data_IF_501848313997
#
_entry.id   IF_501848313997
#
_cell.length_a   1.000
_cell.length_b   1.000
_cell.length_c   1.000
_cell.angle_alpha   90.00
_cell.angle_beta   90.00
_cell.angle_gamma   90.00
#
_symmetry.space_group_name_H-M   'P 1'
#
loop_
_entity.id
_entity.type
_entity.pdbx_description
1 polymer ?
#
# COMPACT_ATOMS: atom_id res chain seq x y z
N UNK A 1 43.58 39.88 34.53
CA UNK A 1 41.93 39.74 34.27
C UNK A 1 41.68 38.40 33.83
N UNK A 2 41.00 37.68 34.87
CA UNK A 2 40.69 35.67 34.11
C UNK A 2 39.46 35.84 34.02
N UNK A 3 38.69 35.70 33.36
CA UNK A 3 36.91 35.51 33.16
C UNK A 3 36.42 34.52 34.03
N UNK A 4 35.52 35.08 34.91
CA UNK A 4 34.77 33.79 35.59
C UNK A 4 33.92 33.20 34.58
N UNK A 5 33.63 31.71 33.85
CA UNK A 5 32.60 30.85 33.95
C UNK A 5 31.70 31.10 34.80
N UNK A 6 30.58 31.57 34.38
CA UNK A 6 29.31 31.33 35.15
C UNK A 6 28.66 29.99 34.58
N UNK A 7 28.77 29.20 35.43
CA UNK A 7 27.92 27.65 34.85
C UNK A 7 26.90 28.01 35.29
N UNK A 8 25.58 28.57 34.14
CA UNK A 8 24.19 27.73 34.48
C UNK A 8 23.84 26.58 34.87
N UNK A 9 23.65 26.78 36.75
CA UNK A 9 23.14 25.33 37.64
C UNK A 9 21.67 25.28 36.61
N UNK A 10 21.06 24.17 36.06
CA UNK A 10 19.75 23.68 35.36
C UNK A 10 19.38 23.20 36.55
N UNK A 11 17.92 23.64 36.79
CA UNK A 11 17.16 23.93 38.12
C UNK A 11 17.14 22.56 37.91
N UNK A 12 17.58 22.22 39.28
CA UNK A 12 16.91 20.81 39.79
C UNK A 12 15.74 20.89 40.56
N UNK A 13 14.39 19.95 39.62
CA UNK A 13 13.08 19.88 39.77
C UNK A 13 12.90 19.29 41.21
N UNK A 14 12.36 19.81 41.61
CA UNK A 14 12.05 19.12 43.20
C UNK A 14 11.86 17.76 43.07
N UNK A 15 11.75 16.80 43.86
CA UNK A 15 11.58 15.24 43.67
C UNK A 15 9.87 15.48 44.18
N UNK A 16 9.37 14.66 43.43
CA UNK A 16 7.70 14.55 43.35
C UNK A 16 7.34 14.32 44.60
N UNK A 17 5.95 14.90 45.02
CA UNK A 17 5.75 14.54 46.82
C UNK A 17 5.13 12.99 46.61
N UNK A 18 4.41 12.10 47.47
CA UNK A 18 3.77 10.85 47.46
C UNK A 18 2.66 10.70 47.29
N UNK A 19 1.89 12.29 47.20
CA UNK A 19 0.74 11.92 47.11
C UNK A 19 0.63 12.43 45.28
N UNK A 20 1.27 13.15 44.24
CA UNK A 20 1.81 13.42 43.27
C UNK A 20 2.03 12.03 42.63
N UNK A 21 2.79 11.19 43.68
CA UNK A 21 3.07 9.61 42.17
C UNK A 21 1.70 8.96 42.61
N UNK A 22 1.18 9.09 43.87
CA UNK A 22 -0.33 8.01 43.74
C UNK A 22 -1.21 8.61 42.60
N UNK A 23 -1.38 9.69 42.80
CA UNK A 23 -2.16 10.68 41.91
C UNK A 23 -1.73 10.05 40.21
N UNK A 24 -0.23 10.13 39.96
CA UNK A 24 0.14 9.73 38.81
C UNK A 24 -0.42 8.03 38.43
N UNK A 25 0.06 7.36 39.32
CA UNK A 25 0.30 6.22 39.25
C UNK A 25 -1.45 5.51 38.70
N UNK A 26 -2.29 6.13 39.80
CA UNK A 26 -3.72 6.48 39.46
C UNK A 26 -4.05 6.53 37.82
N UNK A 27 -3.57 7.91 37.31
CA UNK A 27 -3.79 7.74 35.70
C UNK A 27 -3.22 7.19 35.09
N UNK A 28 -1.95 6.90 35.28
CA UNK A 28 -1.33 5.62 34.05
C UNK A 28 -2.15 4.67 34.35
N UNK A 29 -2.45 4.08 35.55
CA UNK A 29 -3.49 2.76 35.71
C UNK A 29 -4.82 2.68 34.47
N UNK A 30 -5.25 4.00 34.48
CA UNK A 30 -6.66 4.49 33.68
C UNK A 30 -6.14 4.43 32.40
N UNK A 31 -5.27 4.89 32.24
CA UNK A 31 -4.33 5.60 30.64
C UNK A 31 -4.25 3.99 30.03
N UNK A 32 -3.27 3.29 31.16
CA UNK A 32 -3.67 1.40 30.13
C UNK A 32 -4.35 1.21 30.26
N UNK A 33 -6.07 1.17 30.80
CA UNK A 33 -7.13 0.42 31.14
C UNK A 33 -8.03 1.04 29.68
N UNK A 34 -7.85 2.06 29.66
CA UNK A 34 -8.25 2.47 28.47
C UNK A 34 -7.68 2.64 26.53
N UNK A 35 -6.75 2.27 27.10
CA UNK A 35 -5.83 1.83 25.94
C UNK A 35 -5.24 0.51 25.26
N UNK A 36 -5.91 -0.39 26.64
CA UNK A 36 -6.00 -1.62 26.53
C UNK A 36 -7.63 -1.97 25.35
N UNK A 37 -8.88 -1.21 25.78
CA UNK A 37 -9.49 -1.35 26.10
C UNK A 37 -9.95 -1.24 24.03
N UNK A 38 -9.07 0.16 23.68
CA UNK A 38 -9.18 0.77 22.23
C UNK A 38 -8.18 -0.34 21.10
N UNK A 39 -7.33 -0.91 22.13
CA UNK A 39 -6.56 -1.93 21.08
C UNK A 39 -8.03 -3.27 21.25
N UNK A 40 -8.36 -3.55 22.16
CA UNK A 40 -9.16 -4.79 21.74
C UNK A 40 -10.27 -4.28 21.08
N UNK A 41 -11.17 -3.08 20.51
CA UNK A 41 -12.10 -2.42 19.79
C UNK A 41 -11.65 -2.36 18.64
N UNK A 42 -10.10 -1.95 18.20
CA UNK A 42 -9.29 -2.07 16.90
C UNK A 42 -9.24 -3.67 16.61
N UNK A 43 -8.70 -4.29 17.21
CA UNK A 43 -8.20 -5.69 16.84
C UNK A 43 -10.33 -5.98 15.87
N UNK A 44 -11.15 -6.09 17.09
CA UNK A 44 -12.26 -6.76 17.09
C UNK A 44 -12.58 -6.38 15.59
N UNK A 45 -12.93 -4.50 15.16
CA UNK A 45 -12.67 -3.92 13.80
C UNK A 45 -11.81 -4.74 12.99
N UNK A 46 -10.44 -4.94 12.90
CA UNK A 46 -9.92 -5.40 11.94
C UNK A 46 -10.21 -7.10 11.70
N UNK A 47 -10.41 -7.60 12.49
CA UNK A 47 -11.12 -8.99 12.26
C UNK A 47 -12.24 -9.24 11.45
N UNK A 48 -13.05 -8.17 11.86
CA UNK A 48 -14.40 -7.89 11.18
C UNK A 48 -14.04 -7.64 9.81
N UNK A 49 -12.98 -6.18 9.43
CA UNK A 49 -12.62 -6.02 8.03
C UNK A 49 -12.10 -7.13 7.43
N UNK A 50 -11.16 -7.87 8.04
CA UNK A 50 -10.91 -9.17 7.15
C UNK A 50 -11.20 -10.30 6.90
N UNK A 51 -12.56 -10.42 7.28
CA UNK A 51 -13.48 -11.18 7.41
C UNK A 51 -14.37 -10.95 6.00
N UNK A 52 -14.47 -9.66 6.13
CA UNK A 52 -15.35 -9.13 5.00
C UNK A 52 -14.52 -8.98 3.88
N UNK A 53 -13.27 -8.70 3.67
CA UNK A 53 -12.26 -9.00 2.64
C UNK A 53 -12.32 -10.31 1.83
N UNK A 54 -12.03 -11.17 3.13
CA UNK A 54 -11.86 -12.33 2.33
C UNK A 54 -13.05 -13.33 1.39
N UNK A 55 -14.21 -13.03 2.29
CA UNK A 55 -15.68 -13.15 1.64
C UNK A 55 -15.94 -12.58 0.33
N UNK A 56 -15.38 -11.47 -0.01
CA UNK A 56 -15.51 -10.49 -1.35
C UNK A 56 -14.29 -10.89 -2.58
N UNK A 57 -12.89 -11.48 -1.21
CA UNK A 57 -12.09 -11.88 -2.20
C UNK A 57 -12.72 -13.16 -2.42
N UNK A 58 -13.16 -13.96 -2.21
CA UNK A 58 -13.57 -15.59 -3.01
C UNK A 58 -14.72 -15.42 -3.68
N UNK A 59 -15.80 -14.28 -3.50
CA UNK A 59 -16.91 -14.10 -5.04
C UNK A 59 -16.32 -13.42 -6.07
N UNK A 60 -14.51 -12.77 -5.89
CA UNK A 60 -14.18 -12.09 -7.37
C UNK A 60 -13.19 -13.01 -7.73
N UNK A 61 -12.75 -14.16 -6.84
CA UNK A 61 -12.15 -15.68 -7.91
C UNK A 61 -12.93 -16.24 -8.99
N UNK A 62 -14.22 -15.64 -8.60
CA UNK A 62 -15.09 -16.68 -9.75
C UNK A 62 -15.09 -15.50 -10.88
N UNK A 63 -14.75 -14.76 -11.23
CA UNK A 63 -14.92 -13.80 -12.20
C UNK A 63 -13.25 -13.45 -12.81
N UNK A 64 -12.03 -13.34 -11.92
CA UNK A 64 -11.19 -12.92 -12.29
C UNK A 64 -9.87 -13.74 -11.73
N UNK A 65 -8.85 -13.48 -11.89
CA UNK A 65 -7.81 -14.49 -11.76
C UNK A 65 -7.15 -13.69 -10.64
N UNK A 66 -6.31 -15.18 -10.29
CA UNK A 66 -5.82 -15.26 -8.57
C UNK A 66 -4.83 -13.38 -8.28
N UNK A 67 -4.12 -13.29 -9.48
CA UNK A 67 -3.31 -12.18 -9.21
C UNK A 67 -4.04 -11.14 -9.56
N UNK A 68 -5.09 -11.16 -10.27
CA UNK A 68 -5.96 -10.12 -10.50
C UNK A 68 -6.91 -9.85 -9.27
N UNK A 69 -7.28 -10.57 -8.65
CA UNK A 69 -7.17 -10.36 -7.14
C UNK A 69 -6.51 -9.97 -6.30
N UNK A 70 -5.21 -10.49 -6.28
CA UNK A 70 -4.20 -10.01 -5.59
C UNK A 70 -3.58 -8.26 -5.71
N UNK A 71 -4.00 -7.83 -6.89
CA UNK A 71 -3.88 -6.60 -7.35
C UNK A 71 -4.90 -5.37 -6.99
N UNK A 72 -6.02 -5.92 -6.61
CA UNK A 72 -7.43 -5.45 -5.94
C UNK A 72 -7.02 -5.49 -4.49
N UNK A 73 -6.48 -6.41 -3.90
CA UNK A 73 -6.62 -5.92 -2.33
C UNK A 73 -5.11 -5.49 -2.08
N UNK A 74 -4.15 -5.49 -2.67
CA UNK A 74 -3.15 -4.28 -2.51
C UNK A 74 -3.07 -3.16 -2.13
N UNK A 75 -2.36 -3.36 -0.95
CA UNK A 75 -2.26 -1.88 -0.17
C UNK A 75 -1.14 -1.31 -0.51
N UNK A 76 -1.03 0.28 -0.12
CA UNK A 76 0.02 1.26 -0.29
C UNK A 76 1.14 0.48 0.26
N UNK A 77 2.62 0.38 -0.50
CA UNK A 77 4.09 0.30 -0.04
C UNK A 77 3.70 -1.75 -0.11
N UNK A 78 3.06 -2.58 -0.57
CA UNK A 78 2.89 -4.02 -0.88
C UNK A 78 4.04 -4.08 -1.98
N UNK A 79 4.71 -5.34 -2.13
CA UNK A 79 5.36 -5.61 -2.95
C UNK A 79 4.44 -5.62 -4.52
N UNK A 80 4.77 -5.09 -5.07
CA UNK A 80 4.57 -5.31 -7.23
C UNK A 80 3.61 -6.93 -7.17
N UNK A 81 2.61 -6.98 -7.55
CA UNK A 81 2.45 -8.24 -7.73
C UNK A 81 2.94 -8.94 -9.11
N UNK A 82 2.91 -9.84 -9.32
CA UNK A 82 3.76 -10.81 -10.10
C UNK A 82 2.66 -10.96 -11.28
N UNK A 83 2.14 -10.45 -11.92
CA UNK A 83 1.67 -11.18 -12.71
C UNK A 83 1.69 -12.72 -13.54
N UNK A 84 0.32 -13.53 -13.61
CA UNK A 84 1.07 -15.01 -14.10
C UNK A 84 0.48 -14.95 -15.97
N UNK A 85 1.47 -15.39 -16.69
CA UNK A 85 1.45 -15.85 -17.80
C UNK A 85 0.38 -15.26 -18.55
N UNK A 86 -1.11 -16.64 -18.15
CA UNK A 86 -2.45 -16.78 -19.09
C UNK A 86 -2.85 -15.05 -18.58
N UNK A 87 -2.86 -14.44 -17.54
CA UNK A 87 -3.16 -12.73 -17.41
C UNK A 87 -2.34 -11.94 -17.89
N UNK A 88 -0.90 -11.91 -18.48
CA UNK A 88 -0.76 -11.65 -18.99
C UNK A 88 -0.91 -11.61 -20.70
N UNK A 89 -1.37 -12.81 -20.63
CA UNK A 89 -1.01 -13.24 -22.47
C UNK A 89 -2.75 -12.35 -23.24
N UNK A 90 -3.57 -12.46 -22.32
CA UNK A 90 -5.55 -12.28 -22.30
C UNK A 90 -5.24 -10.91 -22.16
N UNK A 91 -4.36 -9.91 -21.23
CA UNK A 91 -4.09 -8.18 -21.28
C UNK A 91 -3.75 -8.12 -22.72
N UNK A 92 -2.58 -8.58 -23.19
CA UNK A 92 -1.92 -8.77 -24.36
C UNK A 92 -3.03 -8.30 -25.59
N UNK A 93 -3.83 -9.80 -25.58
CA UNK A 93 -5.22 -9.93 -26.74
C UNK A 93 -5.93 -8.70 -26.82
N UNK A 94 -6.69 -8.04 -25.50
CA UNK A 94 -7.29 -6.99 -24.81
C UNK A 94 -6.65 -5.83 -25.92
N UNK A 95 -5.02 -5.48 -25.86
CA UNK A 95 -4.49 -4.58 -25.72
C UNK A 95 -4.27 -4.15 -27.45
N UNK A 96 -3.97 -5.85 -28.18
CA UNK A 96 -4.41 -5.97 -29.81
C UNK A 96 -5.59 -5.57 -30.03
N UNK A 97 -6.72 -5.81 -29.62
CA UNK A 97 -8.20 -5.23 -30.50
C UNK A 97 -7.82 -3.55 -30.06
N UNK A 98 -7.87 -2.98 -29.08
CA UNK A 98 -7.51 -1.74 -28.59
C UNK A 98 -6.98 -1.60 -27.73
N UNK A 99 -5.91 -0.36 -27.96
CA UNK A 99 -4.82 -0.19 -27.29
C UNK A 99 -5.43 1.24 -26.20
N UNK A 100 -6.38 2.05 -27.00
CA UNK A 100 -7.00 3.04 -26.53
C UNK A 100 -8.24 2.82 -25.54
N UNK A 101 -9.11 1.57 -25.24
CA UNK A 101 -9.93 0.88 -24.95
C UNK A 101 -9.03 0.13 -23.52
N UNK A 102 -7.93 -0.31 -23.47
CA UNK A 102 -6.90 -0.90 -22.54
C UNK A 102 -6.44 0.46 -21.67
N UNK A 103 -5.74 1.82 -22.45
CA UNK A 103 -5.24 2.70 -21.50
C UNK A 103 -6.63 3.43 -20.61
N UNK A 104 -7.81 3.17 -21.36
CA UNK A 104 -9.15 3.97 -20.85
C UNK A 104 -9.49 2.94 -19.24
N UNK A 105 -9.32 1.19 -19.70
CA UNK A 105 -9.42 0.50 -18.38
C UNK A 105 -8.33 0.36 -17.22
N UNK A 106 -6.85 1.05 -17.68
CA UNK A 106 -6.38 1.36 -16.38
C UNK A 106 -6.26 2.26 -15.89
N UNK A 107 -6.68 3.37 -16.56
CA UNK A 107 -7.14 4.98 -15.83
C UNK A 107 -8.49 4.79 -14.64
N UNK A 108 -9.30 3.60 -15.06
CA UNK A 108 -10.67 3.23 -14.50
C UNK A 108 -10.21 2.24 -13.36
N UNK A 109 -8.78 1.95 -13.28
CA UNK A 109 -8.23 1.07 -12.37
C UNK A 109 -8.68 -0.15 -12.34
N UNK A 110 -8.62 -0.67 -13.76
CA UNK A 110 -9.49 -2.30 -13.54
C UNK A 110 -7.69 -3.20 -13.46
N UNK A 111 -8.12 -4.02 -12.78
CA UNK A 111 -6.92 -5.29 -12.50
C UNK A 111 -6.36 -5.63 -13.52
N UNK A 112 -5.55 -4.75 -14.25
CA UNK A 112 -4.98 -5.82 -15.18
C UNK A 112 -3.21 -5.05 -15.55
N UNK A 113 -2.67 -5.75 -16.09
CA UNK A 113 -0.73 -5.39 -16.15
C UNK A 113 -0.32 -3.81 -16.83
N UNK A 114 0.29 -3.19 -16.32
CA UNK A 114 0.71 -2.17 -17.25
C UNK A 114 1.14 -2.42 -18.55
N UNK A 115 1.69 -1.24 -18.79
CA UNK A 115 1.95 -1.52 -21.03
C UNK A 115 3.59 -1.83 -20.13
N UNK A 116 4.69 -1.15 -19.23
CA UNK A 116 5.36 -1.92 -18.81
C UNK A 116 5.54 -3.29 -18.87
N UNK A 117 4.71 -4.03 -17.74
CA UNK A 117 4.38 -5.06 -17.28
C UNK A 117 4.36 -6.42 -19.20
N UNK A 118 3.34 -5.79 -19.44
CA UNK A 118 3.50 -6.05 -21.11
C UNK A 118 4.74 -6.07 -21.82
N UNK A 119 4.87 -5.28 -21.70
CA UNK A 119 6.63 -5.08 -23.02
C UNK A 119 7.56 -5.89 -22.17
N UNK A 120 7.67 -5.76 -20.91
CA UNK A 120 8.57 -6.77 -20.30
C UNK A 120 8.64 -8.31 -20.75
N UNK A 121 7.22 -8.71 -20.86
CA UNK A 121 6.47 -9.99 -21.17
C UNK A 121 6.98 -10.72 -22.76
N UNK A 122 6.44 -9.31 -23.67
CA UNK A 122 6.90 -9.59 -24.77
C UNK A 122 8.15 -9.56 -25.46
N UNK A 123 8.99 -9.01 -24.80
CA UNK A 123 10.32 -9.48 -24.80
C UNK A 123 11.07 -10.46 -24.27
N UNK A 124 10.61 -10.85 -23.33
CA UNK A 124 11.06 -11.96 -22.66
C UNK A 124 10.48 -13.58 -23.51
N UNK A 125 9.46 -13.26 -24.07
CA UNK A 125 8.52 -14.22 -24.74
C UNK A 125 9.35 -14.38 -25.90
N UNK A 126 9.48 -13.21 -26.74
CA UNK A 126 9.61 -12.80 -28.23
C UNK A 126 8.33 -12.68 -28.89
N UNK A 127 7.13 -12.05 -28.52
CA UNK A 127 6.07 -11.99 -29.30
C UNK A 127 6.30 -10.68 -29.96
N UNK A 128 6.56 -11.07 -31.22
CA UNK A 128 6.52 -9.79 -32.18
C UNK A 128 4.87 -10.12 -33.21
N UNK A 129 4.12 -10.70 -32.95
CA UNK A 129 3.12 -10.79 -34.07
C UNK A 129 1.84 -10.31 -33.71
N UNK A 130 1.41 -9.01 -34.13
CA UNK A 130 0.45 -8.19 -33.91
C UNK A 130 0.43 -7.41 -32.58
N UNK A 131 1.95 -7.62 -32.32
CA UNK A 131 2.11 -6.03 -30.45
C UNK A 131 2.39 -4.80 -31.86
N UNK A 132 1.83 -4.02 -31.16
CA UNK A 132 1.81 -2.78 -31.51
C UNK A 132 3.27 -2.19 -30.95
N UNK A 133 3.93 -1.25 -32.41
CA UNK A 133 5.37 -1.11 -32.22
C UNK A 133 5.19 -0.17 -30.77
N UNK A 134 4.36 0.39 -30.49
CA UNK A 134 4.43 1.20 -28.98
C UNK A 134 5.36 0.15 -27.79
N UNK A 135 4.74 -0.82 -27.72
CA UNK A 135 5.09 -2.32 -26.91
C UNK A 135 6.40 -2.79 -27.14
N UNK A 136 6.89 -2.11 -28.24
CA UNK A 136 8.18 -2.69 -28.93
C UNK A 136 9.61 -2.06 -28.71
N UNK A 137 8.78 -0.78 -28.38
CA UNK A 137 9.83 0.64 -28.85
C UNK A 137 10.22 0.95 -26.80
N UNK A 138 11.42 0.58 -27.26
CA UNK A 138 11.88 0.91 -25.52
C UNK A 138 11.47 2.57 -24.84
N UNK A 139 10.64 2.69 -24.17
CA UNK A 139 10.27 4.12 -23.63
C UNK A 139 11.35 5.11 -22.80
N UNK A 140 11.62 5.69 -22.70
CA UNK A 140 12.60 6.33 -21.62
C UNK A 140 12.28 6.27 -20.48
N UNK A 141 12.97 5.97 -19.62
CA UNK A 141 12.87 5.65 -17.80
C UNK A 141 12.17 6.87 -17.36
N UNK A 142 10.67 7.39 -17.42
CA UNK A 142 10.30 8.76 -17.38
C UNK A 142 8.85 8.82 -16.31
N UNK A 143 8.09 7.73 -15.93
CA UNK A 143 6.78 7.96 -15.97
C UNK A 143 6.81 7.09 -14.69
N UNK A 144 6.92 7.96 -13.16
CA UNK A 144 6.88 7.46 -12.31
C UNK A 144 5.40 7.64 -11.61
N UNK A 145 4.72 6.32 -11.40
CA UNK A 145 3.15 6.03 -10.99
C UNK A 145 3.44 6.19 -9.34
N UNK A 146 3.85 7.67 -9.26
CA UNK A 146 2.97 8.47 -7.65
C UNK A 146 1.60 9.07 -7.53
N UNK A 147 1.04 7.88 -8.36
CA UNK A 147 -0.12 8.17 -7.96
C UNK A 147 -0.48 8.70 -6.38
N UNK A 148 -0.52 10.24 -6.04
CA UNK A 148 -0.73 10.70 -5.04
C UNK A 148 -2.30 10.61 -4.47
N UNK A 149 -2.76 9.60 -3.45
CA UNK A 149 -3.71 9.20 -2.99
C UNK A 149 -4.25 10.43 -1.91
N UNK A 150 -4.87 11.55 -2.33
CA UNK A 150 -5.36 12.90 -1.33
C UNK A 150 -6.81 11.50 -1.19
N UNK A 151 -6.61 11.35 0.17
CA UNK A 151 -7.58 10.95 1.39
C UNK A 151 -8.47 11.80 1.34
N UNK A 152 -9.78 12.67 1.09
CA UNK A 152 -10.78 13.41 1.92
C UNK A 152 -11.39 12.79 3.06
#
# INVERSE_FOLDING_TARGET
MVPVISVSFSAVRRPPTYDELRREVTTLKQQSADLRRDICEAARQAARVKAALSRQSERLSHFLRADQVERLVQLPGDAPVRWTEPTLRFALDIYRCSPKAYRTMLAAHYPLPSERALRAFCVEHGVQDGVPPELLLQAEPGEEDGANIVWL
#
